data_IF_495788553278
#
_entry.id   IF_495788553278
#
_cell.length_a   1.000
_cell.length_b   1.000
_cell.length_c   1.000
_cell.angle_alpha   90.00
_cell.angle_beta   90.00
_cell.angle_gamma   90.00
#
_symmetry.space_group_name_H-M   'P 1'
#
loop_
_entity.id
_entity.type
_entity.pdbx_description
1 polymer ?
#
# COMPACT_ATOMS: atom_id res chain seq x y z
N UNK A 1 -3.87 0.50 -2.04
CA UNK A 1 -2.78 -0.30 -2.14
C UNK A 1 -3.79 -1.98 -2.27
N UNK A 2 -2.89 -2.28 -3.15
CA UNK A 2 -3.31 -3.91 -3.93
C UNK A 2 -2.24 -4.73 -3.89
N UNK A 3 -2.41 -6.17 -3.51
CA UNK A 3 -1.49 -7.42 -3.60
C UNK A 3 -1.68 -7.77 -5.06
N UNK A 4 -0.39 -8.06 -5.22
CA UNK A 4 -0.48 -9.28 -6.16
C UNK A 4 -0.72 -10.76 -6.34
N UNK A 5 -1.31 -10.84 -4.95
CA UNK A 5 -2.27 -12.39 -4.63
C UNK A 5 -2.20 -12.52 -3.32
N UNK A 6 -2.94 -13.65 -3.10
CA UNK A 6 -3.01 -13.81 -1.55
C UNK A 6 -1.74 -13.81 -0.40
N UNK A 7 -1.96 -13.26 0.45
CA UNK A 7 -1.01 -13.18 1.21
C UNK A 7 0.58 -12.68 0.75
N UNK A 8 0.11 -11.25 0.53
CA UNK A 8 1.44 -10.41 -0.32
C UNK A 8 1.71 -9.04 0.27
N UNK A 9 1.13 -9.28 1.64
CA UNK A 9 0.91 -7.86 2.63
C UNK A 9 0.84 -7.23 2.56
N UNK A 10 -0.34 -6.95 2.15
CA UNK A 10 -0.95 -5.32 1.93
C UNK A 10 -1.40 -4.95 3.03
N UNK A 11 -2.33 -5.29 3.57
CA UNK A 11 -2.71 -4.95 5.28
C UNK A 11 -1.36 -4.57 5.85
N UNK A 12 -0.56 -5.45 6.53
CA UNK A 12 0.56 -5.22 7.17
C UNK A 12 1.40 -4.28 6.63
N UNK A 13 1.93 -3.68 5.28
CA UNK A 13 2.21 -2.79 4.87
C UNK A 13 1.63 -1.54 5.23
N UNK A 14 -0.09 -1.73 4.83
CA UNK A 14 -0.53 -0.35 5.12
C UNK A 14 -0.95 0.00 6.35
N UNK A 15 -0.93 -0.91 7.55
CA UNK A 15 -0.63 -0.90 8.69
C UNK A 15 0.82 0.18 9.00
N UNK A 16 2.09 -0.59 8.69
CA UNK A 16 3.02 0.21 8.88
C UNK A 16 3.01 1.45 8.19
N UNK A 17 2.42 1.86 6.86
CA UNK A 17 2.35 3.18 6.18
C UNK A 17 1.89 4.03 7.20
N UNK A 18 0.80 3.52 7.95
CA UNK A 18 -0.33 4.49 8.89
C UNK A 18 0.49 4.98 9.68
N UNK A 19 1.09 3.78 10.86
CA UNK A 19 1.81 4.30 12.15
C UNK A 19 3.31 5.21 11.35
N UNK A 20 3.48 4.79 10.06
CA UNK A 20 4.54 6.17 10.11
C UNK A 20 4.08 7.58 9.71
N UNK A 21 3.25 7.60 8.93
CA UNK A 21 2.46 8.68 8.67
C UNK A 21 1.86 9.65 9.70
N UNK A 22 1.11 8.75 11.01
CA UNK A 22 1.00 9.21 11.82
C UNK A 22 2.20 9.61 12.93
N UNK A 23 2.82 8.68 13.72
CA UNK A 23 3.62 8.92 14.21
C UNK A 23 5.20 9.92 13.88
N UNK A 24 5.43 9.45 13.16
CA UNK A 24 6.57 10.06 12.33
C UNK A 24 6.24 11.94 11.42
N UNK A 25 5.43 11.42 11.18
CA UNK A 25 4.94 12.94 10.09
C UNK A 25 3.91 13.87 11.01
N UNK A 26 3.39 13.42 12.01
CA UNK A 26 2.06 14.08 12.28
C UNK A 26 0.81 13.87 11.76
N UNK A 27 0.33 13.43 11.00
CA UNK A 27 -0.50 13.38 9.63
C UNK A 27 -1.59 12.38 10.30
N UNK A 28 -3.04 13.60 9.98
CA UNK A 28 -3.95 12.30 10.48
C UNK A 28 -4.68 11.28 9.04
N UNK A 29 -4.36 10.03 9.55
CA UNK A 29 -4.48 9.16 8.59
C UNK A 29 -5.61 8.22 8.55
N UNK A 30 -6.85 7.65 7.57
CA UNK A 30 -7.64 7.27 7.78
C UNK A 30 -7.15 5.77 7.17
N UNK A 31 -7.09 4.28 7.77
CA UNK A 31 -6.89 3.69 7.23
C UNK A 31 -8.29 2.66 6.78
N UNK A 32 -8.50 2.72 5.24
CA UNK A 32 -9.73 2.04 5.06
C UNK A 32 -9.68 0.81 4.33
N UNK A 33 -10.17 0.28 5.09
CA UNK A 33 -10.69 -1.42 3.93
C UNK A 33 -11.57 -1.60 3.50
N UNK A 34 -11.36 -1.64 2.35
CA UNK A 34 -12.12 -1.95 1.12
C UNK A 34 -12.85 -3.09 0.84
N UNK A 35 -12.26 -4.20 1.36
CA UNK A 35 -12.19 -5.90 1.26
C UNK A 35 -13.45 -5.77 2.40
N UNK A 36 -14.36 -7.17 2.42
CA UNK A 36 -15.21 -7.29 3.61
C UNK A 36 -14.55 -8.41 4.65
N UNK A 37 -13.26 -8.29 4.76
CA UNK A 37 -12.69 -9.36 5.66
C UNK A 37 -12.96 -9.38 7.06
N UNK A 38 -12.77 -7.38 7.20
CA UNK A 38 -13.05 -6.86 8.52
C UNK A 38 -11.91 -7.83 9.55
N UNK A 39 -10.40 -7.59 8.60
CA UNK A 39 -9.50 -8.94 10.06
C UNK A 39 -8.87 -7.91 10.56
N UNK A 40 -9.13 -6.34 10.09
CA UNK A 40 -8.29 -4.65 11.09
C UNK A 40 -9.41 -5.04 12.51
N UNK A 41 -10.39 -4.95 12.41
CA UNK A 41 -11.08 -4.83 13.63
C UNK A 41 -10.53 -5.65 14.62
N UNK A 42 -9.80 -6.88 14.80
CA UNK A 42 -8.90 -7.25 15.58
C UNK A 42 -7.70 -6.78 16.18
N UNK A 43 -7.32 -6.12 15.12
CA UNK A 43 -6.11 -5.12 15.46
C UNK A 43 -5.55 -4.26 15.72
N UNK A 44 -6.68 -3.18 15.77
CA UNK A 44 -7.21 -1.98 15.77
C UNK A 44 -6.94 -1.99 17.76
N UNK A 45 -7.40 -2.80 18.01
CA UNK A 45 -7.95 -2.81 19.60
C UNK A 45 -6.45 -2.84 20.26
N UNK A 46 -5.25 -3.00 19.77
CA UNK A 46 -4.00 -3.46 20.08
C UNK A 46 -2.75 -2.11 20.51
N UNK A 47 -2.83 -1.41 18.82
CA UNK A 47 -2.05 -0.54 18.58
C UNK A 47 -1.78 0.24 17.77
N UNK A 48 -3.14 0.46 17.28
CA UNK A 48 -3.20 1.41 15.62
C UNK A 48 -3.83 2.51 16.50
N UNK A 49 -2.87 3.53 16.06
CA UNK A 49 -3.17 5.04 16.39
C UNK A 49 -4.04 5.54 15.10
N UNK A 50 -4.52 5.44 14.17
CA UNK A 50 -4.82 6.22 13.07
C UNK A 50 -6.55 5.68 12.84
N UNK A 51 -7.09 6.38 12.40
CA UNK A 51 -8.65 5.96 12.55
C UNK A 51 -8.95 4.73 11.07
N UNK A 52 -9.62 4.12 11.44
CA UNK A 52 -10.41 2.79 10.94
C UNK A 52 -11.47 2.79 10.77
N UNK A 53 -12.08 2.55 8.75
CA UNK A 53 -13.14 2.48 9.00
C UNK A 53 -13.39 1.08 7.73
N UNK A 54 -14.22 0.45 7.59
CA UNK A 54 -14.80 -0.38 6.52
C UNK A 54 -15.53 0.36 5.58
N UNK A 55 -15.06 0.16 4.21
CA UNK A 55 -16.28 0.66 3.01
C UNK A 55 -17.96 0.39 2.73
N UNK A 56 -18.05 -0.47 3.95
CA UNK A 56 -19.57 -0.56 4.08
C UNK A 56 -20.31 0.04 4.67
N UNK A 57 -20.39 1.53 4.33
CA UNK A 57 -21.79 1.94 5.15
C UNK A 57 -21.10 3.68 4.23
N UNK A 58 -19.98 4.33 3.54
CA UNK A 58 -19.70 5.53 2.98
C UNK A 58 -18.88 5.32 1.71
N UNK A 59 -18.49 6.76 1.02
CA UNK A 59 -17.99 6.26 -0.15
C UNK A 59 -16.61 7.11 0.15
N UNK A 60 -16.15 6.70 -1.08
CA UNK A 60 -14.19 7.01 -0.67
C UNK A 60 -14.90 8.87 -1.03
N UNK A 61 -15.53 9.74 -2.01
CA UNK A 61 -15.84 10.89 -2.28
C UNK A 61 -15.98 11.40 -0.56
N UNK A 62 -16.69 11.11 0.13
CA UNK A 62 -17.03 11.35 1.26
C UNK A 62 -16.12 11.56 2.23
N UNK A 63 -15.20 10.27 2.35
CA UNK A 63 -14.22 10.30 3.17
C UNK A 63 -13.13 11.15 3.22
N UNK A 64 -13.36 11.23 1.59
CA UNK A 64 -12.18 12.38 0.75
C UNK A 64 -12.78 13.77 1.30
N UNK A 65 -14.18 14.30 1.47
CA UNK A 65 -14.05 15.60 2.25
C UNK A 65 -14.00 15.76 3.70
N UNK A 66 -13.54 14.71 4.57
CA UNK A 66 -12.85 15.22 6.06
C UNK A 66 -11.33 15.65 5.80
N UNK A 67 -11.22 15.97 6.92
CA UNK A 67 -10.23 16.28 7.22
C UNK A 67 -9.03 15.53 7.82
N UNK A 68 -8.71 14.56 6.45
CA UNK A 68 -7.49 13.51 6.74
C UNK A 68 -6.50 14.01 5.67
N UNK A 69 -5.05 14.00 6.34
CA UNK A 69 -4.06 14.26 5.32
C UNK A 69 -3.92 13.57 4.54
N UNK A 70 -3.75 12.09 4.86
CA UNK A 70 -3.70 10.50 4.18
C UNK A 70 -4.62 9.65 4.17
N UNK A 71 -5.67 9.07 3.61
CA UNK A 71 -6.46 8.08 3.14
C UNK A 71 -5.49 6.72 2.76
N UNK A 72 -5.30 5.63 3.52
CA UNK A 72 -4.63 4.48 3.02
C UNK A 72 -6.13 3.19 2.50
N UNK A 73 -5.82 3.24 1.36
CA UNK A 73 -7.05 2.05 0.87
C UNK A 73 -6.41 0.88 1.15
N UNK A 74 -6.90 -0.08 2.04
CA UNK A 74 -6.49 -1.29 1.12
C UNK A 74 -7.67 -2.28 0.67
N UNK A 75 -7.12 -2.29 -0.62
CA UNK A 75 -7.85 -3.17 -1.40
C UNK A 75 -7.89 -4.57 -1.68
N UNK A 76 -7.26 -5.18 -0.67
CA UNK A 76 -6.61 -6.92 -0.73
C UNK A 76 -6.15 -7.14 -1.96
N UNK A 77 -6.78 -7.77 -2.64
CA UNK A 77 -6.54 -8.39 -4.54
C UNK A 77 -7.16 -7.73 -5.24
N UNK A 78 -8.14 -7.30 -4.83
CA UNK A 78 -9.67 -6.77 -5.60
C UNK A 78 -9.20 -5.56 -6.43
N UNK A 79 -8.50 -5.34 -7.37
CA UNK A 79 -8.41 -4.78 -9.00
C UNK A 79 -9.60 -3.95 -9.41
N UNK A 80 -11.20 -4.34 -9.15
CA UNK A 80 -11.56 -3.47 -9.84
C UNK A 80 -12.34 -2.59 -9.49
N UNK A 81 -11.93 -2.26 -7.84
CA UNK A 81 -11.91 -1.48 -7.29
C UNK A 81 -11.74 0.05 -8.33
N UNK A 82 -10.24 -0.28 -8.32
CA UNK A 82 -10.10 1.06 -9.21
C UNK A 82 -10.87 1.72 -10.28
N UNK A 83 -11.79 0.43 -10.80
CA UNK A 83 -12.46 1.07 -11.69
C UNK A 83 -13.80 1.99 -11.49
N UNK A 84 -14.37 2.55 -10.36
CA UNK A 84 -14.76 3.24 -9.76
C UNK A 84 -14.34 4.74 -9.53
N UNK A 85 -13.37 4.75 -9.87
CA UNK A 85 -12.64 6.17 -10.32
C UNK A 85 -12.13 6.29 -9.10
N UNK A 86 -10.70 7.24 -8.71
CA UNK A 86 -9.55 7.16 -7.78
C UNK A 86 -9.56 8.97 -8.14
N UNK A 87 -9.47 9.56 -6.88
CA UNK A 87 -8.64 11.33 -7.28
C UNK A 87 -7.54 11.01 -7.76
N UNK A 88 -7.37 12.30 -8.54
CA UNK A 88 -6.24 12.70 -9.08
C UNK A 88 -5.01 12.50 -8.55
N UNK A 89 -5.01 12.98 -7.33
CA UNK A 89 -3.96 12.56 -6.25
C UNK A 89 -3.50 11.31 -5.77
N UNK A 90 -4.27 10.57 -6.13
CA UNK A 90 -4.07 8.88 -5.75
C UNK A 90 -3.41 8.07 -5.96
N UNK A 91 -2.39 7.64 -5.28
CA UNK A 91 -1.39 7.03 -5.75
C UNK A 91 -1.19 5.19 -5.73
N UNK A 92 -1.01 5.03 -6.67
CA UNK A 92 -1.44 3.23 -6.54
C UNK A 92 -0.02 2.87 -5.72
N UNK A 93 -0.06 1.69 -4.49
CA UNK A 93 0.69 0.74 -4.19
C UNK A 93 0.52 -0.33 -4.33
N UNK A 94 1.40 -1.44 -5.48
CA UNK A 94 1.20 -2.48 -5.57
C UNK A 94 2.27 -3.69 -5.10
N UNK A 95 1.62 -4.52 -4.04
CA UNK A 95 2.08 -5.47 -2.53
C UNK A 95 2.80 -6.67 -3.14
N UNK A 96 4.00 -7.19 -3.30
CA UNK A 96 4.34 -8.51 -3.64
C UNK A 96 4.76 -9.12 -2.37
N UNK A 97 5.75 -10.47 -3.34
CA UNK A 97 6.34 -10.84 -2.63
C UNK A 97 7.69 -11.33 -3.15
N UNK A 98 8.78 -10.73 -2.83
CA UNK A 98 9.83 -11.29 -3.35
C UNK A 98 10.07 -12.93 -4.02
N UNK A 99 9.82 -13.74 -3.42
CA UNK A 99 9.53 -15.33 -3.72
C UNK A 99 10.07 -15.77 -4.90
N UNK A 100 10.64 -16.40 -5.38
CA UNK A 100 10.92 -16.82 -6.74
C UNK A 100 9.69 -17.20 -7.51
N UNK A 101 8.84 -17.75 -6.50
CA UNK A 101 7.56 -18.63 -7.49
C UNK A 101 6.59 -17.68 -7.19
N UNK A 102 6.67 -16.93 -6.25
CA UNK A 102 5.63 -15.29 -6.40
C UNK A 102 5.83 -14.13 -7.34
N UNK A 103 7.15 -14.04 -7.98
CA UNK A 103 7.83 -13.03 -8.69
C UNK A 103 6.84 -13.00 -10.15
N UNK A 104 6.22 -13.60 -10.59
CA UNK A 104 5.66 -14.08 -11.55
C UNK A 104 4.44 -13.49 -11.65
N UNK A 105 3.39 -13.66 -10.85
CA UNK A 105 2.67 -13.29 -10.28
C UNK A 105 2.32 -11.54 -9.91
N UNK A 106 3.05 -11.07 -9.14
CA UNK A 106 4.10 -9.12 -9.70
C UNK A 106 4.09 -8.81 -10.43
N UNK A 107 4.91 -9.24 -11.80
CA UNK A 107 4.63 -8.87 -12.61
C UNK A 107 3.41 -8.54 -13.65
N UNK A 108 2.72 -9.55 -13.29
CA UNK A 108 1.00 -10.03 -14.09
C UNK A 108 0.52 -9.18 -13.16
N UNK A 109 0.52 -8.96 -11.96
CA UNK A 109 -0.62 -7.96 -11.71
C UNK A 109 -0.04 -6.19 -11.75
N UNK A 110 1.32 -5.69 -11.95
CA UNK A 110 2.05 -5.26 -12.26
C UNK A 110 1.51 -4.38 -13.57
N UNK A 111 1.33 -5.42 -14.70
CA UNK A 111 1.26 -4.97 -16.15
C UNK A 111 -0.48 -5.04 -16.01
N UNK A 112 -0.62 -5.51 -15.20
CA UNK A 112 -2.26 -5.38 -15.19
C UNK A 112 -3.32 -3.44 -14.63
N UNK A 113 -2.33 -3.57 -13.78
CA UNK A 113 -2.93 -1.92 -13.13
C UNK A 113 -2.22 -1.13 -14.31
N UNK A 114 -0.80 -1.09 -14.75
CA UNK A 114 -0.78 0.26 -16.00
C UNK A 114 -1.93 0.23 -17.08
N UNK A 115 -2.17 -0.82 -17.49
CA UNK A 115 -3.18 -1.12 -18.44
C UNK A 115 -4.75 -0.44 -18.01
N UNK A 116 -5.22 -1.03 -16.42
CA UNK A 116 -6.65 -0.13 -15.78
C UNK A 116 -6.44 1.08 -15.41
N UNK A 117 -5.14 1.57 -15.20
CA UNK A 117 -5.28 3.25 -14.54
C UNK A 117 -3.62 3.89 -15.34
N UNK A 118 -3.52 3.80 -16.18
CA UNK A 118 -2.01 4.26 -17.15
C UNK A 118 -1.62 5.24 -16.10
N UNK A 119 -3.36 6.83 -15.98
CA UNK A 119 -2.70 8.02 -15.44
C UNK A 119 -2.32 7.99 -13.67
N UNK A 120 -2.38 6.67 -13.33
CA UNK A 120 -1.94 6.68 -11.52
C UNK A 120 -0.30 6.65 -11.66
N UNK A 121 -0.03 7.38 -10.71
CA UNK A 121 1.56 7.23 -10.65
C UNK A 121 1.28 5.68 -9.45
N UNK A 122 2.80 4.84 -9.31
CA UNK A 122 2.59 3.72 -9.07
C UNK A 122 3.56 3.31 -8.57
N UNK A 123 4.10 2.46 -7.77
CA UNK A 123 5.26 1.63 -6.91
C UNK A 123 4.78 0.58 -6.19
N UNK A 124 5.86 -0.55 -7.01
CA UNK A 124 5.96 -1.74 -6.26
C UNK A 124 5.91 -1.70 -5.03
N UNK A 125 6.05 -2.80 -3.67
CA UNK A 125 7.01 -2.93 -2.27
C UNK A 125 6.67 -4.38 -2.17
N UNK A 126 7.77 -4.92 -2.34
CA UNK A 126 8.03 -6.06 -1.76
C UNK A 126 8.36 -6.67 -0.45
N UNK A 127 7.52 -7.57 0.04
CA UNK A 127 8.33 -8.14 1.14
C UNK A 127 8.92 -9.69 0.71
N UNK A 128 10.15 -9.89 1.31
CA UNK A 128 10.35 -10.89 1.64
C UNK A 128 11.50 -11.40 0.13
N UNK A 129 11.95 -9.75 -0.04
CA UNK A 129 13.21 -9.63 -1.12
C UNK A 129 14.37 -9.53 -0.77
N UNK A 130 15.25 -9.73 -1.87
CA UNK A 130 16.39 -8.89 -1.83
C UNK A 130 16.99 -7.80 -2.59
N UNK A 131 17.36 -6.89 -2.49
CA UNK A 131 17.80 -5.23 -3.15
C UNK A 131 17.84 -5.45 -4.29
N UNK A 132 19.04 -6.12 -4.53
CA UNK A 132 19.00 -7.22 -6.34
C UNK A 132 17.92 -7.44 -6.84
N UNK A 133 17.26 -7.84 -6.23
CA UNK A 133 16.44 -8.35 -6.82
C UNK A 133 15.15 -7.51 -7.59
N UNK A 134 15.09 -6.24 -6.06
CA UNK A 134 13.88 -5.25 -6.66
C UNK A 134 14.52 -4.33 -7.54
N UNK A 135 16.20 -4.36 -7.58
CA UNK A 135 16.40 -3.59 -8.64
C UNK A 135 16.27 -4.27 -10.31
N UNK A 136 16.69 -5.46 -10.56
CA UNK A 136 15.97 -6.75 -11.47
C UNK A 136 14.89 -6.05 -11.59
N UNK A 137 13.82 -6.31 -10.87
CA UNK A 137 12.37 -6.34 -11.35
C UNK A 137 12.06 -4.45 -12.07
N UNK A 138 12.68 -3.75 -10.68
CA UNK A 138 12.56 -2.39 -11.93
C UNK A 138 13.04 -2.00 -13.16
N UNK A 139 14.15 -2.67 -13.13
CA UNK A 139 14.53 -2.77 -14.38
C UNK A 139 13.72 -3.19 -15.87
N UNK A 140 13.11 -4.35 -15.14
CA UNK A 140 12.39 -5.40 -16.05
C UNK A 140 11.20 -4.83 -16.36
N UNK A 141 10.41 -4.31 -15.57
CA UNK A 141 9.00 -3.77 -15.62
C UNK A 141 9.23 -2.18 -15.49
N UNK A 142 10.23 -1.35 -15.58
CA UNK A 142 10.38 0.01 -15.59
C UNK A 142 9.74 0.74 -14.94
N UNK A 143 9.82 0.63 -13.07
CA UNK A 143 8.63 0.78 -12.65
C UNK A 143 9.54 0.92 -11.17
N UNK A 144 9.51 1.69 -10.38
CA UNK A 144 10.08 1.69 -8.87
C UNK A 144 9.72 0.76 -8.18
N UNK A 145 10.65 -0.28 -7.87
CA UNK A 145 10.52 -1.43 -6.83
C UNK A 145 11.08 -1.49 -5.66
N UNK A 146 10.48 -1.39 -4.61
CA UNK A 146 11.12 -1.28 -3.19
C UNK A 146 10.95 -2.46 -2.12
N UNK A 147 11.88 -2.72 -1.17
CA UNK A 147 11.42 -3.90 -0.59
C UNK A 147 11.28 -3.17 0.78
N UNK A 148 10.52 -3.55 1.33
CA UNK A 148 10.17 -3.78 2.41
C UNK A 148 10.35 -5.06 3.11
N UNK A 149 11.74 -4.88 4.38
CA UNK A 149 12.45 -5.48 4.93
C UNK A 149 11.62 -6.48 5.94
N UNK A 150 11.39 -6.90 6.76
CA UNK A 150 11.05 -7.71 7.71
C UNK A 150 10.66 -6.59 8.99
N UNK A 151 9.43 -6.30 9.36
CA UNK A 151 9.15 -5.33 10.08
C UNK A 151 8.09 -5.83 11.35
N UNK A 152 8.11 -6.37 12.49
CA UNK A 152 6.98 -6.95 13.02
C UNK A 152 6.55 -5.04 13.54
N UNK A 153 4.81 -5.70 13.77
CA UNK A 153 4.03 -4.46 14.50
C UNK A 153 4.11 -4.14 15.26
N UNK A 154 4.63 -4.98 16.58
CA UNK A 154 5.05 -4.56 17.43
C UNK A 154 6.39 -3.90 17.77
N UNK A 155 7.15 -3.69 17.17
CA UNK A 155 8.67 -2.88 16.97
C UNK A 155 8.21 -1.53 16.45
N UNK A 156 9.09 -0.54 17.17
CA UNK A 156 9.79 0.49 16.22
C UNK A 156 9.78 0.69 14.50
N UNK A 157 9.37 1.66 13.69
CA UNK A 157 9.62 1.78 12.27
C UNK A 157 10.91 1.33 12.31
N UNK A 158 12.01 0.69 11.83
CA UNK A 158 13.22 0.63 10.93
C UNK A 158 13.34 1.64 9.88
N UNK A 159 14.75 2.61 10.17
CA UNK A 159 15.36 3.81 9.05
C UNK A 159 14.96 2.96 7.86
N UNK A 160 15.23 1.87 7.78
CA UNK A 160 14.74 1.16 5.73
C UNK A 160 13.58 1.19 5.62
N UNK A 161 12.85 0.81 6.85
CA UNK A 161 10.85 0.73 6.29
C UNK A 161 10.59 2.21 6.07
N UNK A 162 11.12 2.97 6.83
CA UNK A 162 10.60 4.76 6.68
C UNK A 162 11.26 5.07 5.28
N UNK A 163 12.74 5.11 4.65
CA UNK A 163 13.03 5.22 3.63
C UNK A 163 12.23 4.52 2.20
N UNK A 164 11.39 3.43 2.91
CA UNK A 164 10.38 2.93 1.78
C UNK A 164 9.12 3.79 1.70
N UNK A 165 9.23 3.62 2.81
CA UNK A 165 7.48 5.06 2.92
C UNK A 165 7.39 6.38 2.63
N UNK A 166 8.90 7.23 3.09
CA UNK A 166 8.85 8.64 2.16
C UNK A 166 9.19 8.16 0.85
N UNK A 167 9.65 7.37 -0.06
CA UNK A 167 9.21 7.35 -1.15
C UNK A 167 8.45 7.38 -2.22
N UNK A 168 7.09 6.38 -1.13
CA UNK A 168 6.20 6.25 -1.76
C UNK A 168 5.04 7.69 -1.43
N UNK A 169 5.40 8.57 -0.78
CA UNK A 169 4.62 9.73 -0.62
C UNK A 169 5.57 10.70 -1.13
N UNK A 170 6.89 10.90 -1.59
CA UNK A 170 7.56 11.75 -1.99
C UNK A 170 7.46 11.66 -3.89
N UNK A 171 7.26 10.60 -3.84
CA UNK A 171 7.42 10.14 -5.54
C UNK A 171 6.45 11.07 -6.36
N UNK A 172 6.14 12.18 -6.32
CA UNK A 172 5.44 12.84 -7.33
C UNK A 172 5.48 14.40 -7.16
N UNK A 173 6.48 14.76 -6.87
CA UNK A 173 6.76 16.39 -7.56
C UNK A 173 7.54 16.74 -8.45
N UNK A 174 7.28 16.49 -9.70
CA UNK A 174 8.22 16.87 -10.94
C UNK A 174 7.18 18.15 -11.70
#
# INVERSE_FOLDING_TARGET
MVGAGPGAGVTHTGILLAEFLEERRGARTLFLEVNNHRDIQYIQKSRFSADYESLEGRGLEELCLENYDYIIADMGTDLNFWKKGLPQEARAVLVGSGAPWRQGRFCQAVKGVRQMAPELAWQGVLSLSSQKEARRLTEYLETPVAVLGWQPLHEPLTAACEKVFLSLIQGGRK
#
